data_IF_227287362424
#
_entry.id   IF_227287362424
#
_cell.length_a   1.000
_cell.length_b   1.000
_cell.length_c   1.000
_cell.angle_alpha   90.00
_cell.angle_beta   90.00
_cell.angle_gamma   90.00
#
_symmetry.space_group_name_H-M   'P 1'
#
loop_
_entity.id
_entity.type
_entity.pdbx_description
1 polymer ?
#
# COMPACT_ATOMS: atom_id res chain seq x y z
N UNK A 1 12.65 9.66 -16.01
CA UNK A 1 11.81 9.21 -16.38
C UNK A 1 11.52 6.72 -16.34
N UNK A 2 12.48 6.73 -16.70
CA UNK A 2 12.63 5.47 -17.12
C UNK A 2 12.35 4.46 -15.72
N UNK A 3 12.63 5.33 -14.60
CA UNK A 3 12.97 4.55 -13.18
C UNK A 3 11.25 4.28 -12.84
N UNK A 4 10.66 5.61 -12.64
CA UNK A 4 9.33 6.22 -12.30
C UNK A 4 7.98 4.80 -13.10
N UNK A 5 8.49 4.81 -14.03
CA UNK A 5 7.27 3.86 -14.92
C UNK A 5 7.71 2.72 -14.46
N UNK A 6 9.21 2.36 -13.96
CA UNK A 6 9.58 0.75 -13.48
C UNK A 6 8.62 0.50 -12.36
N UNK A 7 8.40 1.80 -11.56
CA UNK A 7 7.92 1.58 -10.22
C UNK A 7 6.30 1.12 -10.13
N UNK A 8 5.85 1.91 -11.21
CA UNK A 8 4.04 1.60 -11.20
C UNK A 8 4.35 0.56 -12.07
N UNK A 9 4.99 0.03 -13.29
CA UNK A 9 4.98 -1.40 -13.94
C UNK A 9 5.00 -2.34 -12.69
N UNK A 10 6.37 -2.13 -12.04
CA UNK A 10 6.21 -3.28 -10.83
C UNK A 10 4.93 -3.56 -9.72
N UNK A 11 4.63 -2.35 -9.70
CA UNK A 11 3.57 -2.15 -8.78
C UNK A 11 1.79 -2.72 -9.40
N UNK A 12 2.15 -2.63 -10.42
CA UNK A 12 0.81 -3.40 -11.34
C UNK A 12 0.86 -4.41 -11.57
N UNK A 13 2.17 -5.32 -11.45
CA UNK A 13 2.40 -6.63 -11.71
C UNK A 13 2.18 -7.62 -10.67
N UNK A 14 2.58 -6.43 -9.49
CA UNK A 14 2.35 -6.91 -7.92
C UNK A 14 1.27 -7.33 -7.57
N UNK A 15 0.50 -6.39 -8.26
CA UNK A 15 -1.56 -6.01 -7.85
C UNK A 15 -2.18 -7.35 -8.69
N UNK A 16 -1.55 -7.73 -10.31
CA UNK A 16 -1.76 -8.48 -10.85
C UNK A 16 -1.41 -9.87 -10.28
N UNK A 17 -0.42 -10.13 -9.72
CA UNK A 17 -0.24 -11.30 -9.07
C UNK A 17 -1.13 -12.08 -7.87
N UNK A 18 -1.65 -10.89 -6.97
CA UNK A 18 -2.62 -10.48 -6.45
C UNK A 18 -4.13 -11.04 -6.14
N UNK A 19 -4.29 -10.21 -7.84
CA UNK A 19 -5.88 -10.58 -7.98
C UNK A 19 -5.76 -11.83 -8.45
N UNK A 20 -4.74 -12.77 -9.18
CA UNK A 20 -4.85 -14.21 -9.78
C UNK A 20 -4.78 -14.92 -8.57
N UNK A 21 -4.23 -14.71 -7.56
CA UNK A 21 -3.79 -15.41 -6.20
C UNK A 21 -5.19 -15.54 -5.76
N UNK A 22 -5.68 -14.38 -5.54
CA UNK A 22 -7.49 -13.65 -5.17
C UNK A 22 -8.07 -15.01 -5.70
N UNK A 23 -7.80 -14.96 -6.78
CA UNK A 23 -9.17 -15.32 -7.93
C UNK A 23 -8.95 -17.14 -7.86
N UNK A 24 -7.71 -17.57 -7.79
CA UNK A 24 -7.31 -19.12 -7.13
C UNK A 24 -7.92 -19.36 -5.87
N UNK A 25 -7.67 -18.91 -5.12
CA UNK A 25 -8.57 -19.40 -3.59
C UNK A 25 -9.62 -19.23 -3.79
N UNK A 26 -10.70 -18.68 -4.65
CA UNK A 26 -12.22 -18.50 -4.71
C UNK A 26 -12.54 -19.57 -5.55
N UNK A 27 -11.74 -20.63 -6.54
CA UNK A 27 -12.01 -21.67 -7.00
C UNK A 27 -12.42 -20.97 -8.57
N UNK A 28 -11.48 -20.40 -9.32
CA UNK A 28 -12.25 -19.59 -10.75
C UNK A 28 -12.30 -20.99 -11.42
N UNK A 29 -11.78 -21.86 -11.35
CA UNK A 29 -11.83 -22.70 -12.95
C UNK A 29 -13.10 -23.73 -12.40
N UNK A 30 -13.25 -23.73 -11.68
CA UNK A 30 -14.90 -24.58 -11.30
C UNK A 30 -15.54 -24.10 -11.17
N UNK A 31 -15.60 -22.47 -12.12
CA UNK A 31 -16.92 -21.84 -12.23
C UNK A 31 -17.57 -22.03 -13.66
N UNK A 32 -18.46 -22.75 -14.20
CA UNK A 32 -19.13 -22.49 -15.58
C UNK A 32 -20.11 -21.32 -15.67
N UNK A 33 -20.46 -20.73 -14.63
CA UNK A 33 -21.08 -19.66 -14.51
C UNK A 33 -21.06 -18.66 -14.15
N UNK A 34 -21.35 -17.45 -15.51
CA UNK A 34 -20.64 -16.30 -16.16
C UNK A 34 -21.02 -15.21 -14.75
N UNK A 35 -22.00 -15.51 -14.29
CA UNK A 35 -22.25 -14.41 -12.61
C UNK A 35 -21.32 -14.84 -11.97
N UNK A 36 -20.77 -16.08 -11.81
CA UNK A 36 -20.09 -16.67 -10.83
C UNK A 36 -18.30 -16.18 -10.87
N UNK A 37 -18.36 -16.17 -12.15
CA UNK A 37 -16.70 -15.91 -12.70
C UNK A 37 -16.51 -14.32 -12.74
N UNK A 38 -17.78 -13.83 -12.80
CA UNK A 38 -17.82 -11.69 -12.52
C UNK A 38 -17.64 -11.42 -11.15
N UNK A 39 -18.47 -12.00 -10.23
CA UNK A 39 -18.29 -12.02 -8.64
C UNK A 39 -16.64 -11.90 -8.27
N UNK A 40 -16.32 -13.40 -8.79
CA UNK A 40 -14.65 -13.55 -8.56
C UNK A 40 -13.90 -12.32 -8.94
N UNK A 41 -13.86 -12.15 -10.08
CA UNK A 41 -12.91 -11.08 -10.61
C UNK A 41 -13.33 -9.66 -9.86
N UNK A 42 -14.46 -9.35 -9.17
CA UNK A 42 -14.86 -8.09 -8.78
C UNK A 42 -14.24 -7.98 -7.28
N UNK A 43 -14.39 -9.74 -6.53
CA UNK A 43 -13.81 -9.64 -5.23
C UNK A 43 -12.75 -9.53 -5.30
N UNK A 44 -11.82 -10.42 -6.53
CA UNK A 44 -10.19 -10.17 -6.32
C UNK A 44 -9.83 -8.96 -7.01
N UNK A 45 -10.12 -8.17 -7.52
CA UNK A 45 -9.98 -6.89 -7.64
C UNK A 45 -9.96 -6.00 -6.91
N UNK A 46 -11.46 -6.08 -5.97
CA UNK A 46 -11.35 -5.34 -5.25
C UNK A 46 -10.05 -5.59 -3.97
N UNK A 47 -10.00 -6.59 -3.71
CA UNK A 47 -9.02 -6.85 -2.67
C UNK A 47 -7.41 -6.97 -3.13
N UNK A 48 -7.28 -7.23 -4.46
CA UNK A 48 -5.81 -6.23 -4.41
C UNK A 48 -6.16 -5.16 -4.13
N UNK A 49 -6.88 -4.27 -4.72
CA UNK A 49 -6.84 -2.30 -4.81
C UNK A 49 -7.00 -2.16 -3.48
N UNK A 50 -7.71 -2.68 -2.81
CA UNK A 50 -8.07 -2.31 -0.93
C UNK A 50 -6.30 -2.60 -0.38
N UNK A 51 -5.67 -3.56 -0.77
CA UNK A 51 -4.38 -3.85 -0.27
C UNK A 51 -4.00 -2.94 -0.56
N UNK A 52 -3.21 -2.52 -2.07
CA UNK A 52 -2.52 -1.69 -2.58
C UNK A 52 -3.07 -0.03 -2.34
N UNK A 53 -4.32 0.25 -2.26
CA UNK A 53 -4.78 1.56 -1.83
C UNK A 53 -4.51 1.88 -0.66
N UNK A 54 -4.70 1.23 0.67
CA UNK A 54 -4.52 0.92 1.83
C UNK A 54 -3.07 1.08 2.17
N UNK A 55 -2.59 0.49 1.60
CA UNK A 55 -0.85 0.55 1.74
C UNK A 55 0.13 1.82 1.21
N UNK A 56 -0.42 2.10 0.23
CA UNK A 56 -0.55 3.50 -0.16
C UNK A 56 -0.88 5.22 0.37
N UNK A 57 -1.92 4.86 1.31
CA UNK A 57 -2.47 5.98 2.08
C UNK A 57 -1.53 5.70 3.75
N UNK A 58 -1.09 4.61 3.96
CA UNK A 58 -0.28 4.39 5.36
C UNK A 58 0.92 5.20 4.47
N UNK A 59 1.52 4.91 3.71
CA UNK A 59 2.57 5.75 2.96
C UNK A 59 2.92 7.14 2.88
N UNK A 60 1.33 7.51 2.59
CA UNK A 60 1.23 9.05 2.18
C UNK A 60 0.96 9.37 3.66
N UNK A 61 0.38 8.75 4.69
CA UNK A 61 -0.08 9.38 6.03
C UNK A 61 1.39 9.80 6.66
N UNK A 62 2.56 8.83 6.40
CA UNK A 62 3.54 8.70 7.18
C UNK A 62 3.92 9.82 6.42
N UNK A 63 4.07 10.12 4.69
CA UNK A 63 5.30 11.41 4.34
C UNK A 63 4.49 12.84 4.64
N UNK A 64 3.02 12.32 5.20
CA UNK A 64 2.45 13.90 6.21
C UNK A 64 3.01 13.93 7.18
N UNK A 65 3.76 12.96 8.03
CA UNK A 65 3.80 13.07 9.62
C UNK A 65 2.87 12.67 10.26
N UNK A 66 1.56 12.07 9.73
CA UNK A 66 0.63 11.61 10.60
C UNK A 66 1.21 10.34 12.07
N UNK A 67 2.40 9.54 11.65
CA UNK A 67 3.00 8.74 12.51
C UNK A 67 4.44 9.20 12.82
N UNK A 68 5.03 10.69 12.81
CA UNK A 68 5.85 10.79 12.79
C UNK A 68 6.50 10.67 14.73
N UNK A 69 5.55 11.24 14.96
CA UNK A 69 5.46 11.60 16.72
C UNK A 69 5.34 9.83 17.13
N UNK A 70 4.73 8.56 16.92
CA UNK A 70 4.30 7.67 17.06
C UNK A 70 5.97 6.95 17.41
N UNK A 71 6.60 7.17 15.53
CA UNK A 71 7.97 7.14 15.13
C UNK A 71 9.17 7.35 16.20
N UNK A 72 8.79 8.57 16.61
CA UNK A 72 9.67 8.93 17.23
C UNK A 72 9.92 8.33 18.76
N UNK A 73 8.60 8.52 19.44
CA UNK A 73 8.21 7.79 20.79
C UNK A 73 8.96 6.56 20.89
N UNK A 74 8.92 5.50 19.64
CA UNK A 74 9.41 4.04 19.38
C UNK A 74 11.10 4.59 19.72
N UNK A 75 11.84 5.30 18.79
CA UNK A 75 13.25 5.68 18.85
C UNK A 75 13.72 5.54 20.21
N UNK A 76 12.88 6.89 21.14
CA UNK A 76 12.93 6.89 22.17
C UNK A 76 13.28 6.23 23.42
N UNK A 77 11.73 5.11 22.86
CA UNK A 77 11.93 4.03 23.92
C UNK A 77 13.47 2.61 23.68
N UNK A 78 13.42 2.51 22.55
CA UNK A 78 15.49 1.89 22.32
C UNK A 78 16.36 2.89 22.96
N UNK A 79 15.99 4.32 22.46
CA UNK A 79 17.51 4.78 23.38
C UNK A 79 17.45 4.79 24.68
N UNK A 80 16.03 4.39 25.41
CA UNK A 80 16.56 3.97 26.74
C UNK A 80 16.96 2.64 27.11
N UNK A 81 17.13 1.67 26.45
CA UNK A 81 17.71 0.55 26.15
C UNK A 81 19.01 0.34 26.09
N UNK A 82 19.43 1.71 25.77
CA UNK A 82 21.29 1.89 25.47
C UNK A 82 22.24 1.79 26.67
N UNK A 83 22.92 1.56 26.46
CA UNK A 83 24.21 1.70 27.95
C UNK A 83 24.59 3.16 27.49
N UNK A 84 24.49 3.91 26.77
CA UNK A 84 25.35 5.08 26.20
C UNK A 84 24.26 6.30 26.19
N UNK A 85 23.65 6.69 27.31
CA UNK A 85 22.40 7.52 27.06
C UNK A 85 23.26 9.30 26.26
N UNK A 86 24.63 9.60 26.32
CA UNK A 86 24.58 10.70 25.66
C UNK A 86 24.72 10.48 23.78
N UNK A 87 24.59 9.37 23.56
CA UNK A 87 25.14 9.17 22.22
C UNK A 87 23.70 8.88 21.52
N UNK A 88 22.82 9.78 21.92
CA UNK A 88 21.01 9.98 21.53
C UNK A 88 21.28 10.36 19.57
N UNK A 89 20.94 9.50 18.78
CA UNK A 89 21.09 9.64 17.64
C UNK A 89 20.20 11.03 16.95
N UNK A 90 19.09 11.42 17.78
CA UNK A 90 18.75 12.86 17.52
C UNK A 90 18.33 13.44 18.64
N UNK A 91 18.48 14.71 19.15
CA UNK A 91 18.46 15.50 20.16
C UNK A 91 16.89 15.85 20.53
N UNK A 92 16.51 16.43 19.68
CA UNK A 92 14.51 16.85 19.44
C UNK A 92 14.34 16.52 18.30
N UNK A 93 12.62 16.06 18.86
CA UNK A 93 11.77 15.71 17.72
C UNK A 93 12.06 16.96 16.22
N UNK A 94 12.43 17.57 16.55
CA UNK A 94 12.71 19.06 15.35
C UNK A 94 13.89 18.37 14.55
N UNK A 95 14.66 18.37 15.14
CA UNK A 95 16.01 17.47 14.45
C UNK A 95 15.60 15.61 13.53
N UNK A 96 14.98 15.41 14.12
CA UNK A 96 14.32 14.31 13.88
C UNK A 96 12.96 14.28 12.51
N UNK A 97 12.30 15.05 12.85
CA UNK A 97 11.30 15.39 11.33
C UNK A 97 12.19 16.00 10.42
N UNK A 98 13.09 17.08 10.49
CA UNK A 98 14.07 17.75 9.67
C UNK A 98 14.47 16.32 8.77
N UNK A 99 15.44 15.65 9.36
CA UNK A 99 15.86 14.60 8.68
C UNK A 99 15.48 13.62 8.20
N UNK A 100 13.96 13.29 8.33
CA UNK A 100 13.12 12.47 8.09
C UNK A 100 12.37 13.37 6.62
N UNK A 101 12.18 15.09 6.75
CA UNK A 101 11.55 15.75 5.54
C UNK A 101 12.45 15.37 4.10
N UNK A 102 13.85 15.83 4.41
CA UNK A 102 15.37 15.45 3.84
C UNK A 102 15.56 13.78 3.52
N UNK A 103 14.41 12.94 3.64
CA UNK A 103 14.36 11.61 3.21
C UNK A 103 13.28 11.29 2.08
N UNK A 104 12.40 12.18 1.90
CA UNK A 104 11.44 11.96 1.63
C UNK A 104 11.05 11.17 -0.34
N UNK A 105 10.93 9.91 -0.08
CA UNK A 105 10.64 9.18 -1.12
C UNK A 105 9.65 9.09 -1.72
N UNK A 106 8.44 9.71 -2.36
CA UNK A 106 7.27 9.88 -3.08
C UNK A 106 6.89 8.13 -3.19
N UNK A 107 5.94 7.99 -2.54
CA UNK A 107 4.84 6.36 -2.91
C UNK A 107 3.87 6.48 -3.66
N UNK A 108 3.34 7.45 -3.90
CA UNK A 108 1.67 8.00 -4.17
C UNK A 108 1.63 6.89 -5.35
N UNK A 109 2.37 6.32 -6.33
CA UNK A 109 2.30 5.48 -7.34
C UNK A 109 1.29 4.23 -6.57
N UNK A 110 1.79 3.78 -5.13
CA UNK A 110 0.83 2.46 -4.60
C UNK A 110 -0.51 3.04 -4.29
N UNK A 111 -0.99 3.99 -4.11
CA UNK A 111 -2.06 4.76 -4.17
C UNK A 111 -2.99 4.51 -5.14
N UNK A 112 -2.64 5.56 -6.55
CA UNK A 112 -2.66 5.50 -7.69
C UNK A 112 -3.30 4.09 -8.16
N UNK A 113 -2.56 2.89 -7.93
CA UNK A 113 -2.25 1.62 -8.79
C UNK A 113 -3.44 1.07 -8.01
N UNK A 114 -3.47 0.79 -6.52
CA UNK A 114 -4.69 0.71 -5.66
C UNK A 114 -5.77 0.92 -6.31
N UNK A 115 -6.37 2.23 -6.39
CA UNK A 115 -7.37 3.08 -6.55
C UNK A 115 -7.93 3.33 -8.04
N UNK A 116 -6.92 2.80 -9.44
CA UNK A 116 -6.94 1.72 -10.56
C UNK A 116 -7.90 0.85 -10.57
N UNK A 117 -7.44 -0.29 -9.61
CA UNK A 117 -7.97 -1.65 -9.14
C UNK A 117 -9.51 -1.78 -8.64
N UNK A 118 -9.30 -0.51 -7.95
CA UNK A 118 -10.95 -0.65 -7.24
C UNK A 118 -11.60 -0.22 -8.33
N UNK A 119 -11.54 0.93 -9.14
CA UNK A 119 -12.27 1.42 -10.15
C UNK A 119 -12.80 0.64 -11.25
N UNK A 120 -11.17 -0.92 -11.73
CA UNK A 120 -11.98 -2.00 -12.48
C UNK A 120 -12.55 -2.58 -11.72
N UNK A 121 -12.96 -2.73 -10.71
CA UNK A 121 -13.50 -3.96 -9.83
C UNK A 121 -15.06 -3.43 -9.84
N UNK A 122 -15.12 -1.75 -9.85
CA UNK A 122 -16.63 -1.16 -9.99
C UNK A 122 -17.00 -1.80 -11.42
N UNK A 123 -16.09 -1.67 -12.24
CA UNK A 123 -16.37 -1.81 -13.99
C UNK A 123 -16.90 -3.58 -13.82
N UNK A 124 -16.22 -4.21 -13.23
CA UNK A 124 -16.79 -6.11 -12.71
C UNK A 124 -18.23 -6.18 -12.62
N UNK A 125 -18.27 -4.86 -11.40
CA UNK A 125 -19.90 -5.09 -10.62
C UNK A 125 -20.92 -4.34 -11.44
N UNK A 126 -20.77 -4.02 -12.52
CA UNK A 126 -21.92 -3.20 -13.09
C UNK A 126 -23.02 -4.81 -13.55
N UNK A 127 -21.75 -5.02 -14.36
CA UNK A 127 -22.50 -6.98 -15.32
C UNK A 127 -22.91 -7.60 -14.15
N UNK A 128 -22.49 -7.73 -13.05
CA UNK A 128 -22.99 -8.41 -12.28
C UNK A 128 -24.31 -8.47 -11.96
N UNK A 129 -24.47 -7.01 -11.28
CA UNK A 129 -26.56 -6.88 -11.13
C UNK A 129 -27.07 -6.40 -11.60
N UNK A 130 -27.06 -6.37 -13.11
CA UNK A 130 -27.53 -6.12 -14.47
C UNK A 130 -27.81 -7.62 -15.28
#
# INVERSE_FOLDING_TARGET
>A
MKKTALRYGITVLVGLALTFFAALVQGVFGQTENAALMKIFCNAFFAAGAILACAGLLVVATEGGAFDMLSFAVVLIFDLFRKDVNKRKYKDFYEYRQAKKEKKRSFAFLLIVGVIFIAISLIFLIPYYN
#
